data_IF_076460078939
#
_entry.id   IF_076460078939
#
_cell.length_a   1.000
_cell.length_b   1.000
_cell.length_c   1.000
_cell.angle_alpha   90.00
_cell.angle_beta   90.00
_cell.angle_gamma   90.00
#
_symmetry.space_group_name_H-M   'P 1'
#
loop_
_entity.id
_entity.type
_entity.pdbx_description
1 polymer ?
#
# COMPACT_ATOMS: atom_id res chain seq x y z
N UNK A 1 59.01 -22.93 -32.64
CA UNK A 1 57.56 -22.22 -33.26
C UNK A 1 56.35 -22.59 -31.69
N UNK A 2 56.34 -21.49 -30.75
CA UNK A 2 55.18 -22.07 -29.42
C UNK A 2 54.13 -21.83 -29.89
N UNK A 3 53.39 -22.22 -30.38
CA UNK A 3 51.83 -22.14 -30.16
C UNK A 3 50.92 -21.90 -28.90
N UNK A 4 50.40 -20.73 -29.37
CA UNK A 4 50.03 -19.68 -28.04
C UNK A 4 48.28 -20.29 -28.46
N UNK A 5 47.78 -20.86 -27.10
CA UNK A 5 46.30 -21.49 -26.78
C UNK A 5 46.08 -20.03 -26.19
N UNK A 6 44.77 -19.63 -27.04
CA UNK A 6 43.82 -18.81 -26.56
C UNK A 6 42.73 -19.58 -26.14
N UNK A 7 42.89 -19.25 -24.67
CA UNK A 7 41.58 -19.35 -23.81
C UNK A 7 40.01 -18.58 -24.04
N UNK A 8 39.17 -18.80 -25.14
CA UNK A 8 37.96 -17.84 -24.73
C UNK A 8 37.40 -18.37 -23.66
N UNK A 9 37.08 -17.42 -22.78
CA UNK A 9 36.48 -17.35 -21.78
C UNK A 9 34.84 -16.68 -21.86
N UNK A 10 34.01 -17.79 -22.08
CA UNK A 10 32.83 -17.10 -22.30
C UNK A 10 32.27 -16.81 -20.88
N UNK A 11 31.77 -15.44 -21.68
CA UNK A 11 30.72 -14.29 -20.51
C UNK A 11 29.53 -15.02 -20.45
N UNK A 12 29.22 -16.10 -19.34
CA UNK A 12 27.74 -16.23 -19.28
C UNK A 12 26.95 -14.91 -19.13
N UNK A 13 26.04 -14.15 -19.96
CA UNK A 13 25.43 -13.20 -18.96
C UNK A 13 24.19 -14.00 -18.81
N UNK A 14 24.21 -13.88 -17.49
CA UNK A 14 22.68 -14.86 -17.24
C UNK A 14 21.73 -13.58 -17.41
N UNK A 15 20.28 -13.51 -18.39
CA UNK A 15 19.05 -12.27 -17.96
C UNK A 15 19.05 -12.43 -16.93
N UNK A 16 19.04 -10.94 -16.78
CA UNK A 16 18.59 -10.05 -15.83
C UNK A 16 16.89 -9.85 -16.18
N UNK A 17 16.75 -11.12 -16.11
CA UNK A 17 15.19 -11.00 -16.35
C UNK A 17 14.71 -9.65 -14.79
N UNK A 18 14.93 -8.27 -14.88
CA UNK A 18 14.24 -7.47 -14.22
C UNK A 18 12.56 -7.75 -14.47
N UNK A 19 12.23 -8.00 -12.93
CA UNK A 19 10.97 -8.42 -12.99
C UNK A 19 10.24 -6.74 -12.74
N UNK A 20 10.27 -6.85 -14.43
CA UNK A 20 9.61 -4.88 -14.89
C UNK A 20 8.75 -4.83 -14.52
N UNK A 21 7.23 -5.58 -13.82
CA UNK A 21 6.27 -5.81 -13.78
C UNK A 21 6.48 -5.55 -11.79
N UNK A 22 6.91 -5.97 -11.69
CA UNK A 22 7.31 -5.64 -10.18
C UNK A 22 6.74 -4.01 -9.13
N UNK A 23 5.27 -4.27 -8.67
CA UNK A 23 4.66 -2.87 -8.13
C UNK A 23 5.96 -3.00 -6.61
N UNK A 24 6.79 -2.08 -6.25
CA UNK A 24 7.41 -1.66 -5.27
C UNK A 24 7.40 -0.66 -4.45
N UNK A 25 6.41 -0.71 -3.38
CA UNK A 25 6.24 0.21 -2.44
C UNK A 25 7.46 0.88 -1.95
N UNK A 26 7.94 2.03 -1.78
CA UNK A 26 8.91 2.76 -1.01
C UNK A 26 9.16 3.06 0.18
N UNK A 27 9.78 3.19 1.07
CA UNK A 27 9.68 3.61 2.68
C UNK A 27 10.02 5.17 2.40
N UNK A 28 9.40 5.84 2.94
CA UNK A 28 9.52 7.65 2.95
C UNK A 28 10.04 7.81 4.44
N UNK A 29 11.34 7.78 4.61
CA UNK A 29 11.85 8.08 6.16
C UNK A 29 11.65 9.34 6.57
N UNK A 30 11.18 10.36 5.66
CA UNK A 30 11.15 11.81 6.13
C UNK A 30 9.45 12.40 6.92
N UNK A 31 8.73 10.82 6.46
CA UNK A 31 7.46 11.53 6.83
C UNK A 31 6.54 10.81 8.21
N UNK A 32 7.37 10.24 8.82
CA UNK A 32 6.91 9.50 9.92
C UNK A 32 6.93 10.22 11.12
N UNK A 33 7.69 11.10 11.12
CA UNK A 33 8.39 11.91 12.72
C UNK A 33 6.71 12.63 13.33
N UNK A 34 6.33 12.35 14.38
CA UNK A 34 5.12 12.62 15.56
C UNK A 34 3.94 12.64 14.55
N UNK A 35 3.51 11.61 13.75
CA UNK A 35 2.06 11.15 13.01
C UNK A 35 1.21 10.63 14.20
N UNK A 36 1.81 9.97 15.01
CA UNK A 36 1.01 8.74 16.12
C UNK A 36 1.84 9.24 17.54
N UNK A 37 0.32 9.23 18.70
CA UNK A 37 1.26 9.51 19.81
C UNK A 37 1.54 8.43 20.60
N UNK A 38 2.58 7.70 20.25
CA UNK A 38 2.38 6.05 20.61
C UNK A 38 3.91 5.61 20.35
N UNK A 39 4.41 4.45 21.61
CA UNK A 39 5.56 4.20 21.37
C UNK A 39 5.93 2.84 19.76
N UNK A 40 4.99 3.08 19.43
CA UNK A 40 4.73 1.74 17.85
C UNK A 40 5.24 2.36 16.45
N UNK A 41 6.25 1.45 16.41
CA UNK A 41 7.02 2.08 14.78
C UNK A 41 5.73 2.50 13.87
N UNK A 42 6.04 3.23 13.15
CA UNK A 42 5.49 3.82 11.93
C UNK A 42 6.28 3.55 10.93
N UNK A 43 5.49 3.32 9.70
CA UNK A 43 6.60 3.44 8.43
C UNK A 43 5.72 3.39 7.14
N UNK A 44 5.83 5.05 6.41
CA UNK A 44 5.06 5.71 5.52
C UNK A 44 5.55 5.05 4.09
N UNK A 45 4.50 4.74 2.94
CA UNK A 45 5.22 3.93 1.79
C UNK A 45 4.81 5.21 0.83
N UNK A 46 5.45 5.23 0.00
CA UNK A 46 4.97 6.14 -1.41
C UNK A 46 4.84 5.03 -2.41
N UNK A 47 3.67 4.44 -3.47
CA UNK A 47 3.86 3.45 -4.23
C UNK A 47 3.34 4.67 -5.80
N UNK A 48 3.85 3.71 -6.39
CA UNK A 48 3.23 4.34 -8.29
C UNK A 48 1.74 2.80 -8.78
N UNK A 49 1.88 3.14 -9.65
CA UNK A 49 0.57 2.26 -9.79
C UNK A 49 0.72 0.95 -10.34
N UNK A 50 0.07 -0.33 -10.59
CA UNK A 50 0.51 -1.54 -11.69
C UNK A 50 -0.09 -1.51 -12.40
N UNK A 51 0.16 -1.72 -13.90
CA UNK A 51 -0.36 -1.75 -15.20
C UNK A 51 -1.86 -2.70 -14.94
N UNK A 52 -1.83 -3.57 -14.49
CA UNK A 52 -3.23 -4.75 -14.04
C UNK A 52 -3.90 -4.42 -13.54
N UNK A 53 -4.08 -3.29 -13.10
CA UNK A 53 -4.69 -2.11 -12.05
C UNK A 53 -5.76 -1.39 -12.95
N UNK A 54 -5.49 -1.08 -14.37
CA UNK A 54 -6.20 -0.51 -15.36
C UNK A 54 -6.33 0.81 -15.23
N UNK A 55 -5.92 1.48 -14.28
CA UNK A 55 -5.85 3.35 -14.22
C UNK A 55 -5.76 4.04 -15.43
N UNK A 56 -6.47 4.74 -15.67
CA UNK A 56 -6.51 5.38 -17.21
C UNK A 56 -5.08 6.64 -17.38
N UNK A 57 -4.41 7.41 -15.96
CA UNK A 57 -2.89 7.97 -16.37
C UNK A 57 -2.59 7.39 -15.06
N UNK A 58 -0.98 7.45 -14.83
CA UNK A 58 -0.31 7.23 -14.24
C UNK A 58 -0.57 8.18 -12.74
N UNK A 59 -0.51 7.70 -11.32
CA UNK A 59 -0.13 8.20 -10.60
C UNK A 59 0.32 7.65 -9.35
N UNK A 60 0.42 8.19 -8.11
CA UNK A 60 1.65 7.86 -6.89
C UNK A 60 0.35 8.20 -5.67
N UNK A 61 0.54 7.30 -4.92
CA UNK A 61 -0.16 7.02 -3.58
C UNK A 61 0.95 6.69 -2.59
N UNK A 62 -0.18 7.07 -1.61
CA UNK A 62 0.34 6.62 0.16
C UNK A 62 0.03 5.95 0.76
N UNK A 63 0.51 4.60 1.26
CA UNK A 63 -0.14 4.12 2.46
C UNK A 63 0.63 4.31 3.73
N UNK A 64 0.29 3.98 4.92
CA UNK A 64 0.86 4.12 6.34
C UNK A 64 1.16 1.91 7.13
N UNK A 65 2.11 1.85 7.60
CA UNK A 65 2.06 0.46 8.25
C UNK A 65 2.07 0.83 9.86
N UNK A 66 1.83 0.70 10.84
CA UNK A 66 1.90 0.63 12.19
C UNK A 66 1.96 -0.35 12.64
N UNK A 67 3.22 -0.65 13.19
CA UNK A 67 3.63 -1.31 13.82
C UNK A 67 3.16 -2.24 15.54
N UNK A 68 2.84 -3.53 15.64
CA UNK A 68 2.16 -3.92 16.51
C UNK A 68 3.35 -3.57 17.84
N UNK A 69 2.89 -3.06 19.00
CA UNK A 69 3.53 -2.36 20.35
C UNK A 69 5.00 -3.16 20.45
N UNK A 70 4.12 -4.83 20.63
CA UNK A 70 5.28 -5.75 21.22
C UNK A 70 5.34 -6.56 20.23
N UNK A 71 6.52 -6.78 19.40
CA UNK A 71 6.90 -8.04 18.39
C UNK A 71 6.35 -9.61 18.60
N UNK A 72 5.82 -9.53 17.63
CA UNK A 72 5.01 -10.82 17.38
C UNK A 72 5.18 -11.51 16.28
N UNK A 73 5.32 -12.76 16.22
CA UNK A 73 5.07 -13.82 15.01
C UNK A 73 3.83 -13.91 14.76
N UNK A 74 3.18 -13.62 13.24
CA UNK A 74 2.18 -13.92 12.83
C UNK A 74 1.40 -12.80 13.08
N UNK A 75 1.71 -11.41 13.80
CA UNK A 75 0.57 -10.66 14.43
C UNK A 75 -0.89 -10.59 13.27
N UNK A 76 -1.49 -9.90 14.01
CA UNK A 76 -2.89 -9.95 12.90
C UNK A 76 -2.76 -8.59 11.94
N UNK A 77 -3.67 -8.52 11.05
CA UNK A 77 -3.53 -7.09 10.58
C UNK A 77 -4.60 -6.39 10.52
N UNK A 78 -4.62 -5.05 10.97
CA UNK A 78 -6.26 -4.40 10.75
C UNK A 78 -6.05 -3.02 9.85
N UNK A 79 -6.64 -3.36 9.13
CA UNK A 79 -6.90 -2.44 7.83
C UNK A 79 -7.94 -1.23 7.55
N UNK A 80 -7.38 0.02 7.60
CA UNK A 80 -7.77 0.91 7.92
C UNK A 80 -8.37 1.89 6.53
N UNK A 81 -9.34 2.20 6.44
CA UNK A 81 -10.01 3.10 4.66
C UNK A 81 -10.71 4.03 5.65
N UNK A 82 -9.77 5.29 5.14
CA UNK A 82 -10.28 6.80 6.09
C UNK A 82 -11.72 7.41 5.49
N UNK A 83 -12.50 7.50 6.17
CA UNK A 83 -13.42 8.14 6.31
C UNK A 83 -13.17 9.18 5.14
N UNK A 84 -14.64 10.32 4.30
CA UNK A 84 -14.89 11.08 3.74
C UNK A 84 -14.11 12.38 4.29
N UNK A 85 -13.28 12.99 3.10
CA UNK A 85 -13.06 14.26 3.77
C UNK A 85 -11.30 14.17 4.15
N UNK A 86 -11.39 12.45 4.71
CA UNK A 86 -9.64 12.34 5.21
C UNK A 86 -8.95 11.93 4.01
N UNK A 87 -7.69 12.16 4.59
CA UNK A 87 -6.61 11.66 3.69
C UNK A 87 -5.55 10.47 4.64
N UNK A 88 -4.89 9.87 4.39
CA UNK A 88 -4.10 8.45 5.05
C UNK A 88 -3.79 9.67 6.65
N UNK A 89 -3.09 10.56 6.48
CA UNK A 89 -2.32 11.11 7.62
C UNK A 89 -3.43 11.62 8.45
N UNK A 90 -4.29 12.33 7.65
CA UNK A 90 -5.47 12.88 8.79
C UNK A 90 -5.95 11.94 9.54
N UNK A 91 -6.21 10.59 9.19
CA UNK A 91 -7.21 9.53 9.62
C UNK A 91 -6.20 9.00 10.48
N UNK A 92 -4.87 9.13 10.56
CA UNK A 92 -3.80 8.99 12.19
C UNK A 92 -3.53 9.42 12.36
N UNK A 93 -3.76 10.75 12.45
CA UNK A 93 -4.01 11.93 13.58
C UNK A 93 -4.82 12.08 14.08
N UNK A 94 -5.86 11.38 13.61
CA UNK A 94 -7.00 11.42 14.72
C UNK A 94 -7.06 10.42 15.43
N UNK A 95 -5.94 9.38 15.72
CA UNK A 95 -5.94 8.16 16.38
C UNK A 95 -5.27 8.46 17.86
N UNK A 96 -5.27 10.38 17.66
CA UNK A 96 -4.43 11.13 18.86
C UNK A 96 -5.33 11.13 19.95
N UNK A 97 -6.30 11.17 20.13
CA UNK A 97 -7.41 11.42 20.65
C UNK A 97 -8.80 10.77 20.47
N UNK A 98 -8.61 9.77 22.14
CA UNK A 98 -9.61 9.19 22.27
C UNK A 98 -11.23 9.47 22.15
N UNK A 99 -11.85 8.76 21.42
CA UNK A 99 -13.42 9.49 20.96
C UNK A 99 -13.36 10.09 19.85
N UNK A 100 -12.48 9.82 18.92
CA UNK A 100 -12.32 10.49 17.65
C UNK A 100 -11.84 9.74 16.24
N UNK A 101 -13.35 9.19 16.21
CA UNK A 101 -13.36 8.17 14.64
C UNK A 101 -12.27 6.54 15.52
N UNK A 102 -13.22 6.23 16.27
CA UNK A 102 -12.29 5.31 17.37
C UNK A 102 -12.27 4.02 16.43
N UNK A 103 -13.00 3.90 15.05
CA UNK A 103 -12.52 3.20 13.89
C UNK A 103 -11.03 2.89 13.53
N UNK A 104 -10.34 3.86 13.15
CA UNK A 104 -9.32 4.51 13.14
C UNK A 104 -8.30 4.22 13.97
N UNK A 105 -8.55 3.52 15.36
CA UNK A 105 -7.77 3.12 16.49
C UNK A 105 -7.63 1.73 16.19
N UNK A 106 -6.40 0.91 15.82
CA UNK A 106 -5.96 -0.13 15.54
C UNK A 106 -5.72 -0.99 17.28
N UNK A 107 -5.83 -2.32 17.36
CA UNK A 107 -5.71 -2.95 18.65
C UNK A 107 -3.44 -2.61 18.53
N UNK A 108 -3.20 -2.77 19.95
CA UNK A 108 -1.77 -2.79 20.05
C UNK A 108 -0.83 -4.13 19.74
N UNK A 109 -2.01 -5.32 19.94
CA UNK A 109 -0.80 -6.03 19.40
C UNK A 109 -1.26 -6.58 17.85
N UNK A 110 -1.47 -5.66 16.92
CA UNK A 110 -1.79 -5.64 15.40
C UNK A 110 -0.74 -5.18 14.67
N UNK A 111 -0.39 -5.52 13.59
CA UNK A 111 -0.29 -4.72 12.64
C UNK A 111 -1.21 -3.51 12.15
N UNK A 112 -1.04 -2.31 11.65
CA UNK A 112 -2.30 -1.64 11.31
C UNK A 112 -2.05 -1.37 9.85
N UNK A 113 -2.62 -1.38 8.68
CA UNK A 113 -2.44 -1.00 7.49
C UNK A 113 -3.24 0.23 6.86
N UNK A 114 -3.25 1.84 7.01
CA UNK A 114 -3.80 2.80 6.59
C UNK A 114 -3.82 3.13 5.20
N UNK A 115 -4.83 2.69 4.38
CA UNK A 115 -4.34 3.41 2.98
C UNK A 115 -4.97 4.82 2.86
N UNK A 116 -4.64 5.65 1.65
CA UNK A 116 -5.49 6.35 1.02
C UNK A 116 -5.90 6.01 -0.07
N UNK A 117 -6.68 7.11 -0.48
CA UNK A 117 -7.56 7.08 -1.58
C UNK A 117 -7.07 8.75 -2.18
N UNK A 118 -7.32 9.43 -1.43
CA UNK A 118 -7.45 10.94 -1.55
C UNK A 118 -6.25 11.69 -2.77
N UNK A 119 -4.95 11.04 -2.75
CA UNK A 119 -3.67 11.77 -3.72
C UNK A 119 -4.42 11.66 -5.84
N UNK A 120 -5.73 11.17 -5.76
CA UNK A 120 -5.77 10.07 -6.93
C UNK A 120 -7.17 10.78 -7.11
N UNK A 121 -7.37 11.59 -8.55
CA UNK A 121 -8.32 12.34 -8.66
C UNK A 121 -9.47 11.04 -9.34
N UNK A 122 -11.10 10.78 -8.58
CA UNK A 122 -11.57 9.18 -9.16
C UNK A 122 -11.31 8.36 -8.00
N UNK A 123 -10.21 8.31 -8.02
CA UNK A 123 -9.86 6.90 -6.79
C UNK A 123 -10.29 6.77 -5.86
N UNK A 124 -12.10 7.55 -5.15
CA UNK A 124 -12.17 7.67 -4.13
C UNK A 124 -12.52 5.96 -3.86
N UNK A 125 -12.94 5.82 -2.68
CA UNK A 125 -12.91 4.36 -2.44
C UNK A 125 -14.20 3.57 -3.56
N UNK A 126 -14.27 2.42 -4.16
CA UNK A 126 -15.12 2.33 -4.64
C UNK A 126 -15.45 3.03 -6.13
N UNK A 127 -14.12 3.64 -6.48
CA UNK A 127 -14.49 4.32 -7.73
C UNK A 127 -15.05 5.95 -7.64
N UNK A 128 -15.62 6.32 -6.21
CA UNK A 128 -16.15 7.17 -5.76
C UNK A 128 -17.37 7.71 -6.48
N UNK A 129 -18.77 7.13 -5.44
CA UNK A 129 -20.15 6.95 -6.12
C UNK A 129 -20.27 8.36 -5.05
N UNK A 130 -21.25 9.34 -5.89
CA UNK A 130 -22.20 10.03 -4.78
C UNK A 130 -23.14 9.21 -5.22
N UNK A 131 -24.12 9.33 -4.27
CA UNK A 131 -25.10 7.91 -4.17
C UNK A 131 -26.22 8.94 -4.92
N UNK A 132 -26.24 9.80 -5.43
CA UNK A 132 -27.49 10.34 -6.46
C UNK A 132 -27.03 10.03 -7.57
N UNK A 133 -25.85 9.78 -7.91
CA UNK A 133 -25.00 9.69 -9.18
C UNK A 133 -25.37 8.02 -9.84
N UNK A 134 -26.47 7.88 -10.08
CA UNK A 134 -27.32 6.80 -10.74
C UNK A 134 -26.46 5.76 -11.79
N UNK A 135 -26.12 6.56 -12.52
CA UNK A 135 -24.94 6.38 -14.20
C UNK A 135 -23.41 5.57 -13.27
N UNK A 136 -23.37 6.70 -12.71
CA UNK A 136 -22.05 6.04 -11.95
C UNK A 136 -22.08 4.85 -10.88
N UNK A 137 -23.18 4.94 -10.25
CA UNK A 137 -23.52 4.07 -9.15
C UNK A 137 -23.48 2.49 -10.12
N UNK A 138 -24.28 3.11 -11.38
CA UNK A 138 -23.74 1.53 -11.83
C UNK A 138 -22.91 1.05 -12.52
N UNK A 139 -22.38 1.97 -13.22
CA UNK A 139 -20.55 1.86 -13.46
C UNK A 139 -19.81 1.06 -12.58
N UNK A 140 -19.79 1.67 -11.31
CA UNK A 140 -18.59 1.11 -10.63
C UNK A 140 -19.51 -0.22 -9.53
N UNK A 141 -20.59 -0.53 -9.87
CA UNK A 141 -20.96 -1.59 -9.05
C UNK A 141 -20.72 -3.19 -9.97
N UNK A 142 -20.92 -3.92 -8.75
CA UNK A 142 -20.48 -5.44 -9.78
C UNK A 142 -19.45 -5.69 -8.92
N UNK A 143 -19.61 -7.90 -9.70
CA UNK A 143 -18.55 -8.51 -9.19
C UNK A 143 -17.46 -8.17 -9.37
N UNK A 144 -16.49 -6.98 -10.54
CA UNK A 144 -15.70 -7.16 -11.35
C UNK A 144 -14.83 -5.86 -10.51
N UNK A 145 -13.50 -6.37 -9.71
CA UNK A 145 -12.96 -5.13 -8.91
C UNK A 145 -12.47 -4.14 -10.17
N UNK A 146 -12.40 -2.59 -9.52
CA UNK A 146 -12.16 -1.68 -9.83
C UNK A 146 -10.58 -1.29 -9.49
N UNK A 147 -10.30 -0.27 -10.56
CA UNK A 147 -8.58 -0.32 -9.95
C UNK A 147 -8.36 0.08 -8.39
N UNK A 148 -8.98 0.68 -7.89
CA UNK A 148 -9.02 1.27 -6.68
C UNK A 148 -8.98 -0.01 -5.54
N UNK A 149 -10.00 -1.02 -6.23
CA UNK A 149 -9.81 -2.16 -5.29
C UNK A 149 -8.87 -3.33 -5.28
N UNK A 150 -8.45 -3.40 -6.76
CA UNK A 150 -7.54 -3.94 -7.07
C UNK A 150 -6.16 -3.64 -6.20
N UNK A 151 -6.09 -2.16 -6.26
CA UNK A 151 -4.49 -1.58 -5.51
C UNK A 151 -4.99 -1.76 -4.11
N UNK A 152 -6.01 -1.82 -3.41
CA UNK A 152 -6.07 -2.01 -1.65
C UNK A 152 -5.50 -3.14 -1.96
N UNK A 153 -6.20 -4.45 -2.19
CA UNK A 153 -6.23 -5.83 -2.19
C UNK A 153 -4.49 -5.96 -2.26
N UNK A 154 -3.99 -5.63 -3.90
CA UNK A 154 -2.73 -5.73 -4.07
C UNK A 154 -1.45 -5.17 -2.40
N UNK A 155 -2.15 -4.12 -1.90
CA UNK A 155 -1.18 -3.38 -0.54
C UNK A 155 -1.34 -4.40 0.52
N UNK A 156 -2.94 -4.88 0.75
CA UNK A 156 -3.13 -6.03 1.49
C UNK A 156 -1.78 -7.05 1.81
N UNK A 157 -1.97 -7.68 0.39
CA UNK A 157 -0.99 -8.74 0.23
C UNK A 157 0.35 -8.40 0.62
N UNK A 158 1.26 -6.97 0.13
CA UNK A 158 2.32 -6.64 0.06
C UNK A 158 2.82 -6.67 1.50
N UNK A 159 1.83 -6.40 2.13
CA UNK A 159 1.69 -6.48 3.77
C UNK A 159 2.09 -7.49 4.66
N UNK A 160 0.78 -8.72 4.27
CA UNK A 160 1.21 -9.64 4.76
C UNK A 160 2.57 -10.17 4.57
N UNK A 161 2.48 -10.45 3.15
CA UNK A 161 3.70 -10.98 2.69
C UNK A 161 5.62 -9.90 3.37
N UNK A 162 5.48 -9.32 3.56
CA UNK A 162 6.79 -8.03 4.13
C UNK A 162 6.73 -8.49 5.26
N UNK A 163 5.45 -8.15 6.03
CA UNK A 163 5.49 -7.88 7.46
C UNK A 163 5.73 -9.72 8.31
N UNK A 164 4.90 -10.97 7.13
CA UNK A 164 4.66 -12.10 7.64
C UNK A 164 3.94 -12.12 8.61
N UNK A 165 2.00 -11.48 8.53
CA UNK A 165 1.11 -10.93 9.19
C UNK A 165 0.42 -12.12 9.40
N UNK A 166 -0.47 -12.42 10.39
CA UNK A 166 -2.08 -14.17 9.87
C UNK A 166 -2.35 -13.06 9.00
N UNK A 167 -2.75 -14.21 7.68
CA UNK A 167 -3.47 -13.77 6.83
C UNK A 167 -4.99 -13.81 6.80
#
# INVERSE_FOLDING_TARGET
MKKLIFLMVAMTTAPIIAKENAWTPTLDLTKSKGLIDSERKLEVYQHGIKKEWGYETPQQDTFIVIHPKTKRKSAPLYVVLHSAGHNVFSCVKCTKQVGNHDIYHSPDNFYALYVDCRANKGDWWWGGMHAKDVNLTKKNSGLNPMPVELRVIDTVKWVIDKYKTDP
#
